data_IF_303325698845
#
_entry.id   IF_303325698845
#
_cell.length_a   1.000
_cell.length_b   1.000
_cell.length_c   1.000
_cell.angle_alpha   90.00
_cell.angle_beta   90.00
_cell.angle_gamma   90.00
#
_symmetry.space_group_name_H-M   'P 1'
#
loop_
_entity.id
_entity.type
_entity.pdbx_description
1 polymer ?
#
# COMPACT_ATOMS: atom_id res chain seq x y z
N UNK A 1 -9.27 7.98 11.27
CA UNK A 1 -7.82 8.34 11.26
C UNK A 1 -7.27 7.56 10.29
N UNK A 2 -6.27 7.77 9.00
CA UNK A 2 -5.22 6.90 8.52
C UNK A 2 -4.13 7.26 8.58
N UNK A 3 -2.94 6.13 9.62
CA UNK A 3 -1.67 6.44 9.83
C UNK A 3 -0.89 5.60 9.46
N UNK A 4 0.13 6.21 8.55
CA UNK A 4 0.92 5.04 7.78
C UNK A 4 1.96 4.64 9.22
N UNK A 5 1.89 3.29 8.82
CA UNK A 5 2.74 1.84 9.74
C UNK A 5 4.49 2.81 10.18
N UNK A 6 4.78 2.45 11.19
CA UNK A 6 5.62 3.60 11.90
C UNK A 6 6.25 4.77 11.66
N UNK A 7 4.86 5.30 11.57
CA UNK A 7 4.89 7.23 12.10
C UNK A 7 3.77 7.63 12.70
N UNK A 8 3.69 8.83 13.30
CA UNK A 8 3.13 8.89 14.63
C UNK A 8 1.61 9.60 14.05
N UNK A 9 0.64 9.60 14.44
CA UNK A 9 -0.81 9.80 14.18
C UNK A 9 -0.72 11.35 14.25
N UNK A 10 -1.86 12.07 13.68
CA UNK A 10 -2.26 13.30 13.72
C UNK A 10 -2.72 13.42 15.11
N UNK A 11 -2.09 14.48 15.89
CA UNK A 11 -3.45 14.73 17.36
C UNK A 11 -4.35 14.82 17.30
N UNK A 12 -4.94 13.86 17.98
CA UNK A 12 -6.23 13.59 18.24
C UNK A 12 -6.67 14.18 19.66
N UNK A 13 -7.41 15.60 19.46
CA UNK A 13 -7.97 16.31 20.22
C UNK A 13 -9.17 15.73 21.05
N UNK A 14 -9.41 15.88 22.61
CA UNK A 14 -10.56 15.75 23.07
C UNK A 14 -12.02 16.61 23.24
N UNK A 15 -12.19 16.45 22.19
CA UNK A 15 -13.29 17.95 21.99
C UNK A 15 -13.77 17.84 20.48
N UNK A 16 -14.71 18.12 20.36
CA UNK A 16 -15.00 18.72 19.25
C UNK A 16 -14.91 20.10 18.77
N UNK A 17 -15.41 20.69 17.71
CA UNK A 17 -14.33 22.13 17.19
C UNK A 17 -15.52 23.19 18.23
N UNK A 18 -16.95 22.66 18.51
CA UNK A 18 -17.72 23.57 18.94
C UNK A 18 -17.23 23.52 20.53
N UNK A 19 -16.83 22.61 21.05
CA UNK A 19 -16.32 22.31 22.75
C UNK A 19 -15.10 23.46 22.54
N UNK A 20 -14.28 23.66 21.53
CA UNK A 20 -12.87 23.94 21.73
C UNK A 20 -12.72 25.52 21.89
N UNK A 21 -14.04 25.97 21.22
CA UNK A 21 -14.12 27.38 21.47
C UNK A 21 -14.81 28.18 22.86
N UNK A 22 -15.13 27.12 23.86
CA UNK A 22 -15.49 27.22 24.78
C UNK A 22 -14.60 26.92 25.95
N UNK A 23 -14.71 28.19 27.35
CA UNK A 23 -13.80 28.11 28.28
C UNK A 23 -14.45 26.85 28.70
N UNK A 24 -13.31 25.58 29.67
CA UNK A 24 -13.74 24.82 30.61
C UNK A 24 -13.20 24.97 31.93
N UNK A 25 -14.14 24.91 32.46
CA UNK A 25 -13.92 24.63 34.23
C UNK A 25 -13.48 23.36 34.81
N UNK A 26 -12.03 23.15 35.60
CA UNK A 26 -11.19 22.00 35.90
C UNK A 26 -11.48 20.75 34.86
N UNK A 27 -11.03 20.98 33.53
CA UNK A 27 -11.39 19.83 32.84
C UNK A 27 -10.01 18.68 32.87
N UNK A 28 -10.78 17.55 32.81
CA UNK A 28 -10.04 16.26 33.03
C UNK A 28 -10.33 15.00 32.08
N UNK A 29 -9.45 14.68 31.31
CA UNK A 29 -9.33 13.82 30.33
C UNK A 29 -8.88 12.59 30.33
N UNK A 30 -9.77 11.51 30.07
CA UNK A 30 -9.14 10.00 30.07
C UNK A 30 -9.22 9.57 29.10
N UNK A 31 -7.95 9.01 28.55
CA UNK A 31 -8.01 8.42 27.20
C UNK A 31 -7.75 6.55 27.42
N UNK A 32 -8.26 6.18 26.64
CA UNK A 32 -8.43 4.62 26.72
C UNK A 32 -8.11 3.80 25.00
N UNK A 33 -7.44 3.40 24.84
CA UNK A 33 -6.85 2.65 23.56
C UNK A 33 -7.95 1.40 23.06
N UNK A 34 -7.32 1.07 21.80
CA UNK A 34 -8.10 -0.06 21.56
C UNK A 34 -8.71 -1.61 21.92
N UNK A 35 -7.59 -1.64 23.46
CA UNK A 35 -7.87 -2.63 23.91
C UNK A 35 -8.84 -2.49 25.27
N UNK A 36 -9.23 -1.23 24.99
CA UNK A 36 -10.31 -0.87 26.28
C UNK A 36 -9.34 -0.59 27.60
N UNK A 37 -7.78 -0.24 27.34
CA UNK A 37 -7.10 -0.24 28.66
C UNK A 37 -6.15 1.78 28.71
N UNK A 38 -6.50 2.28 30.04
CA UNK A 38 -6.34 3.95 30.32
C UNK A 38 -4.51 3.46 29.05
N UNK A 39 -4.54 4.84 28.74
CA UNK A 39 -3.08 5.50 28.05
C UNK A 39 -2.37 5.76 28.92
N UNK A 40 -2.72 6.66 29.87
CA UNK A 40 -1.97 7.34 30.85
C UNK A 40 -0.26 6.70 31.74
N UNK A 41 0.35 7.15 30.86
CA UNK A 41 1.97 6.55 31.06
C UNK A 41 2.21 5.76 30.25
N UNK A 42 1.83 4.94 28.90
CA UNK A 42 1.63 4.04 27.93
C UNK A 42 2.67 5.01 26.96
N UNK A 43 4.18 3.29 26.82
CA UNK A 43 5.11 4.08 25.93
C UNK A 43 4.98 4.47 24.64
N UNK A 44 3.25 3.97 23.82
CA UNK A 44 3.32 3.99 22.70
C UNK A 44 2.56 5.58 22.18
N UNK A 45 2.40 6.24 23.39
CA UNK A 45 1.39 7.04 23.24
C UNK A 45 2.37 9.02 24.06
N UNK A 46 1.86 10.17 23.27
CA UNK A 46 2.27 10.90 24.11
C UNK A 46 0.81 11.66 24.66
N UNK A 47 0.60 11.90 25.74
CA UNK A 47 -0.58 12.43 26.23
C UNK A 47 0.03 13.55 27.05
N UNK A 48 -1.06 15.17 26.87
CA UNK A 48 -0.76 16.27 27.12
C UNK A 48 -1.67 16.24 27.67
N UNK A 49 -1.74 17.29 28.97
CA UNK A 49 -2.55 17.74 30.03
C UNK A 49 -4.12 18.63 29.65
N UNK A 50 -3.67 18.65 28.38
CA UNK A 50 -5.14 19.59 27.56
C UNK A 50 -5.54 18.45 26.84
N UNK A 51 -5.60 17.28 27.07
CA UNK A 51 -6.03 15.85 26.65
C UNK A 51 -6.11 16.14 24.82
N UNK A 52 -4.80 15.87 24.52
CA UNK A 52 -4.23 16.01 23.40
C UNK A 52 -3.75 14.56 23.25
N UNK A 53 -3.95 13.80 22.34
CA UNK A 53 -3.28 12.44 21.94
C UNK A 53 -2.61 12.38 20.43
N UNK A 54 -1.45 11.94 20.79
CA UNK A 54 -0.30 10.89 19.32
C UNK A 54 0.20 9.86 20.01
N UNK A 55 -0.47 9.15 18.92
CA UNK A 55 0.05 7.93 19.12
C UNK A 55 1.50 7.12 18.34
N UNK A 56 2.44 6.96 18.82
CA UNK A 56 4.10 7.47 18.26
C UNK A 56 4.22 5.92 17.70
N UNK A 57 4.71 5.73 16.51
CA UNK A 57 5.21 4.85 15.45
C UNK A 57 4.53 3.68 15.44
N UNK A 58 3.27 4.16 15.14
CA UNK A 58 1.75 3.43 14.23
C UNK A 58 2.35 2.23 14.12
N UNK A 59 2.18 0.84 14.77
CA UNK A 59 1.75 -0.31 14.37
C UNK A 59 0.28 -0.76 13.72
N UNK A 60 0.13 -2.33 13.73
CA UNK A 60 -1.29 -2.48 13.00
C UNK A 60 -1.88 -3.30 14.35
N UNK A 61 -1.61 -3.53 15.36
CA UNK A 61 -1.80 -3.59 16.46
C UNK A 61 -2.36 -2.36 17.34
N UNK A 62 -1.92 -1.54 17.10
CA UNK A 62 -2.48 -0.26 17.88
C UNK A 62 -3.55 0.55 16.78
N UNK A 63 -4.29 -0.45 15.60
CA UNK A 63 -5.60 0.09 15.10
C UNK A 63 -6.52 -0.30 15.99
N UNK A 64 -7.93 0.49 15.71
CA UNK A 64 -8.57 0.19 16.36
C UNK A 64 -9.59 1.68 17.30
N UNK A 65 -10.35 1.29 17.88
CA UNK A 65 -11.23 2.97 18.48
C UNK A 65 -9.97 2.95 19.65
N UNK A 66 -10.06 4.14 19.67
CA UNK A 66 -9.69 5.33 20.81
C UNK A 66 -10.90 6.13 21.49
N UNK A 67 -10.87 5.84 22.87
CA UNK A 67 -12.09 6.69 23.56
C UNK A 67 -11.62 7.48 24.87
N UNK A 68 -12.08 8.80 24.15
CA UNK A 68 -11.37 9.65 25.12
C UNK A 68 -12.72 10.51 25.86
N UNK A 69 -12.89 10.45 27.25
CA UNK A 69 -13.58 10.73 28.19
C UNK A 69 -13.48 11.87 28.44
N UNK A 70 -13.93 13.44 28.63
CA UNK A 70 -14.00 14.66 28.92
C UNK A 70 -14.63 14.91 30.20
N UNK A 71 -14.72 15.17 31.14
CA UNK A 71 -15.39 15.30 32.81
C UNK A 71 -14.94 17.27 32.68
N UNK A 72 -16.11 18.01 32.48
CA UNK A 72 -15.36 19.49 33.08
C UNK A 72 -16.60 19.98 33.81
N UNK A 73 -16.59 20.88 34.77
CA UNK A 73 -17.19 21.59 35.46
C UNK A 73 -18.20 22.67 34.44
N UNK A 74 -19.61 22.71 35.33
CA UNK A 74 -20.20 23.85 34.39
C UNK A 74 -21.06 24.75 35.46
N UNK A 75 -21.05 26.07 35.87
CA UNK A 75 -21.89 26.65 36.35
C UNK A 75 -22.86 27.30 35.52
N UNK A 76 -23.95 26.50 36.42
CA UNK A 76 -25.31 26.93 36.30
C UNK A 76 -25.52 28.08 36.96
N UNK A 77 -26.08 29.58 36.04
CA UNK A 77 -26.42 30.71 37.17
C UNK A 77 -28.07 30.92 37.71
N UNK A 78 -29.02 29.91 37.68
CA UNK A 78 -30.16 30.05 38.00
C UNK A 78 -30.63 28.78 38.17
N UNK A 79 -30.40 27.82 39.62
CA UNK A 79 -29.78 28.22 40.73
C UNK A 79 -28.26 28.30 40.65
N UNK A 80 -27.47 28.51 41.51
CA UNK A 80 -25.68 28.46 41.42
C UNK A 80 -25.52 27.41 41.76
N UNK A 81 -25.49 26.22 40.80
CA UNK A 81 -24.96 25.21 41.19
C UNK A 81 -23.86 24.84 40.09
N UNK A 82 -22.85 24.31 41.07
CA UNK A 82 -21.22 23.79 40.10
C UNK A 82 -22.15 22.50 39.89
N UNK A 83 -22.41 21.72 38.30
CA UNK A 83 -22.42 20.29 37.78
C UNK A 83 -21.21 20.03 37.36
N UNK A 84 -20.80 18.35 37.44
CA UNK A 84 -19.86 18.13 36.38
C UNK A 84 -20.72 17.58 34.88
N UNK A 85 -19.98 17.97 33.97
CA UNK A 85 -20.37 17.20 32.68
C UNK A 85 -19.51 16.08 32.15
N UNK A 86 -20.18 15.34 31.48
CA UNK A 86 -19.09 14.39 30.73
C UNK A 86 -19.67 14.03 29.33
N UNK A 87 -18.29 14.23 28.49
CA UNK A 87 -18.78 14.11 27.11
C UNK A 87 -17.56 12.96 26.65
N UNK A 88 -17.80 12.55 25.80
CA UNK A 88 -17.19 10.98 25.16
C UNK A 88 -16.96 11.15 23.77
N UNK A 89 -15.78 11.20 23.15
CA UNK A 89 -15.16 10.90 22.28
C UNK A 89 -14.66 9.58 21.56
N UNK A 90 -15.41 9.31 19.81
CA UNK A 90 -14.44 8.23 19.66
C UNK A 90 -13.64 8.81 18.06
N UNK A 91 -12.58 7.60 18.29
CA UNK A 91 -11.21 8.42 16.70
C UNK A 91 -11.50 6.99 16.59
N UNK A 92 -11.52 6.13 15.33
CA UNK A 92 -11.02 5.15 14.74
C UNK A 92 -9.86 5.72 13.96
N UNK A 93 -8.66 4.49 14.38
CA UNK A 93 -7.40 4.75 14.11
C UNK A 93 -7.10 3.20 13.40
N UNK A 94 -6.91 3.88 11.90
CA UNK A 94 -6.60 2.28 11.09
C UNK A 94 -5.00 2.43 10.26
N UNK A 95 -4.34 1.61 10.93
CA UNK A 95 -2.95 1.60 10.46
C UNK A 95 -2.92 1.17 8.78
N UNK A 96 -1.67 2.06 7.91
CA UNK A 96 -1.80 1.67 6.64
C UNK A 96 -0.30 1.51 6.10
N UNK A 97 -0.38 0.88 4.85
CA UNK A 97 1.00 0.75 3.98
C UNK A 97 0.66 1.41 2.70
N UNK A 98 1.94 1.62 2.06
CA UNK A 98 1.47 1.61 0.58
C UNK A 98 1.33 0.02 -0.20
N UNK A 99 0.32 0.57 -0.76
CA UNK A 99 0.13 -1.15 -2.40
C UNK A 99 1.60 -0.99 -3.01
N UNK A 100 2.46 -2.28 -2.88
CA UNK A 100 3.44 -2.90 -3.10
C UNK A 100 3.25 -3.05 -4.85
N UNK A 101 4.16 -1.82 -6.17
CA UNK A 101 3.99 -2.24 -6.98
C UNK A 101 4.37 -3.39 -7.99
N UNK A 102 3.75 -4.22 -8.75
CA UNK A 102 3.93 -4.96 -9.27
C UNK A 102 3.78 -4.59 -11.18
N UNK A 103 4.73 -4.99 -11.81
CA UNK A 103 4.26 -4.53 -13.14
C UNK A 103 4.05 -5.83 -14.31
N UNK A 104 2.83 -6.13 -14.60
CA UNK A 104 2.92 -7.26 -15.42
C UNK A 104 3.09 -6.48 -16.95
N UNK A 105 4.17 -7.36 -17.95
CA UNK A 105 4.62 -6.74 -19.09
C UNK A 105 4.07 -7.65 -19.98
N UNK A 106 3.48 -6.95 -20.94
CA UNK A 106 3.37 -8.71 -22.49
C UNK A 106 3.68 -7.89 -23.20
N UNK A 107 4.39 -8.58 -24.19
CA UNK A 107 5.01 -8.20 -25.62
C UNK A 107 5.11 -9.57 -26.54
N UNK A 108 4.50 -9.06 -27.70
CA UNK A 108 4.41 -10.12 -28.98
C UNK A 108 5.55 -10.10 -29.93
N UNK A 109 6.43 -11.51 -30.20
CA UNK A 109 7.27 -11.55 -30.74
C UNK A 109 6.89 -12.54 -32.89
N UNK A 110 7.40 -12.12 -33.59
CA UNK A 110 7.16 -12.99 -35.04
C UNK A 110 8.31 -14.75 -34.22
N UNK A 111 7.55 -16.23 -34.42
CA UNK A 111 8.33 -17.06 -34.10
C UNK A 111 9.31 -16.97 -34.61
N UNK A 112 10.36 -17.19 -33.78
CA UNK A 112 11.59 -17.60 -34.21
C UNK A 112 12.43 -18.84 -33.35
N UNK A 113 13.43 -19.27 -33.07
CA UNK A 113 13.72 -19.86 -32.01
C UNK A 113 14.98 -19.60 -31.95
N UNK A 114 15.39 -19.56 -30.04
CA UNK A 114 16.42 -19.14 -29.86
C UNK A 114 16.90 -17.80 -29.56
N UNK A 115 15.89 -16.50 -29.09
CA UNK A 115 16.56 -15.52 -28.90
C UNK A 115 15.82 -15.22 -27.17
N UNK A 116 15.05 -15.84 -26.59
CA UNK A 116 14.03 -15.77 -25.48
C UNK A 116 15.17 -15.68 -23.99
N UNK A 117 16.39 -16.46 -23.79
CA UNK A 117 17.11 -15.81 -22.88
C UNK A 117 18.04 -14.58 -23.14
N UNK A 118 18.07 -14.63 -24.67
CA UNK A 118 19.12 -13.46 -24.59
C UNK A 118 18.20 -11.88 -24.23
N UNK A 119 17.14 -12.11 -24.75
CA UNK A 119 16.47 -11.12 -24.12
C UNK A 119 15.93 -11.02 -23.06
N UNK A 120 15.77 -12.30 -21.71
CA UNK A 120 15.68 -12.27 -20.79
C UNK A 120 16.62 -10.82 -19.89
N UNK A 121 18.16 -11.54 -20.45
CA UNK A 121 19.80 -10.94 -20.25
C UNK A 121 19.45 -9.38 -20.68
N UNK A 122 19.92 -9.17 -21.77
CA UNK A 122 19.47 -8.04 -22.16
C UNK A 122 18.40 -7.00 -21.36
N UNK A 123 16.97 -7.48 -20.92
CA UNK A 123 15.83 -6.93 -20.40
C UNK A 123 16.60 -6.57 -18.96
N UNK A 124 16.74 -7.53 -18.22
CA UNK A 124 17.49 -7.20 -16.99
C UNK A 124 18.50 -6.19 -17.45
N UNK A 125 19.73 -6.48 -17.96
CA UNK A 125 20.61 -5.24 -17.75
C UNK A 125 20.05 -3.86 -17.75
N UNK A 126 18.80 -3.51 -18.64
CA UNK A 126 18.24 -2.59 -18.44
C UNK A 126 17.58 -1.74 -16.89
N UNK A 127 17.52 -2.73 -16.53
CA UNK A 127 16.67 -2.56 -15.14
C UNK A 127 17.72 -3.17 -13.81
N UNK A 128 19.22 -3.51 -14.23
CA UNK A 128 19.76 -3.97 -13.01
C UNK A 128 20.34 -2.68 -12.31
N UNK A 129 20.31 -1.43 -12.54
CA UNK A 129 20.60 -0.62 -11.35
C UNK A 129 19.22 0.26 -10.52
N UNK A 130 18.42 -0.47 -10.69
CA UNK A 130 17.11 -0.12 -9.52
C UNK A 130 16.96 -1.20 -8.81
N UNK A 131 17.47 -2.26 -8.84
CA UNK A 131 17.68 -3.36 -7.76
C UNK A 131 16.25 -4.29 -8.10
N UNK A 132 15.60 -3.62 -9.72
CA UNK A 132 14.37 -4.94 -9.75
C UNK A 132 14.88 -6.24 -10.68
N UNK A 133 14.02 -6.86 -10.54
CA UNK A 133 14.53 -8.33 -11.17
C UNK A 133 13.18 -8.83 -12.33
N UNK A 134 13.38 -9.59 -13.08
CA UNK A 134 12.38 -10.24 -14.20
C UNK A 134 11.69 -11.43 -13.86
N UNK A 135 11.08 -11.24 -13.04
CA UNK A 135 10.15 -12.88 -12.55
C UNK A 135 9.10 -13.43 -13.53
N UNK A 136 8.67 -15.07 -13.29
CA UNK A 136 7.41 -15.42 -14.23
C UNK A 136 7.66 -14.90 -15.26
N UNK A 137 8.44 -15.14 -16.01
CA UNK A 137 8.47 -14.93 -17.33
C UNK A 137 7.74 -16.55 -17.97
N UNK A 138 6.50 -16.41 -18.61
CA UNK A 138 5.64 -16.68 -19.59
C UNK A 138 5.39 -17.21 -20.89
N UNK A 139 5.44 -18.16 -21.84
CA UNK A 139 5.97 -17.81 -23.07
C UNK A 139 4.63 -18.89 -23.88
N UNK A 140 3.95 -18.38 -24.68
CA UNK A 140 2.88 -19.51 -25.01
C UNK A 140 2.74 -19.19 -27.05
N UNK A 141 2.77 -19.72 -27.46
CA UNK A 141 2.36 -19.64 -29.18
C UNK A 141 1.51 -19.55 -29.53
N UNK A 142 0.94 -18.77 -30.19
CA UNK A 142 -0.23 -18.04 -30.43
C UNK A 142 -0.68 -18.59 -32.32
N UNK A 143 -1.75 -18.99 -32.81
CA UNK A 143 -1.84 -18.28 -33.93
C UNK A 143 -2.88 -17.08 -34.35
N UNK A 144 -2.11 -16.30 -34.69
CA UNK A 144 -3.10 -14.62 -35.07
C UNK A 144 -3.69 -14.78 -36.57
N UNK A 145 -4.75 -14.54 -36.69
CA UNK A 145 -5.04 -14.24 -38.36
C UNK A 145 -5.47 -12.19 -38.17
N UNK A 146 -5.00 -11.95 -39.13
CA UNK A 146 -4.75 -10.42 -39.05
C UNK A 146 -5.49 -9.88 -40.68
N UNK A 147 -6.69 -9.39 -40.87
CA UNK A 147 -7.46 -8.88 -42.07
C UNK A 147 -6.17 -8.70 -43.46
N UNK A 148 -5.11 -8.18 -42.75
CA UNK A 148 -4.09 -7.83 -43.59
C UNK A 148 -2.78 -8.60 -44.49
N UNK A 149 -2.78 -9.37 -43.54
CA UNK A 149 -1.13 -10.57 -43.62
C UNK A 149 -1.42 -12.04 -43.56
N UNK A 150 -3.20 -12.43 -43.33
CA UNK A 150 -3.29 -14.02 -42.84
C UNK A 150 -2.97 -14.40 -41.67
N UNK A 151 -2.83 -15.65 -41.77
CA UNK A 151 -2.43 -16.92 -40.26
C UNK A 151 -1.02 -16.39 -39.87
N UNK A 152 -0.47 -15.98 -39.10
CA UNK A 152 0.67 -16.14 -38.28
C UNK A 152 0.95 -16.63 -37.00
N UNK A 153 1.90 -17.34 -37.12
CA UNK A 153 2.76 -17.89 -35.73
C UNK A 153 2.96 -16.64 -34.94
N UNK A 154 2.91 -16.45 -33.55
CA UNK A 154 3.33 -15.47 -33.22
C UNK A 154 3.47 -16.13 -31.54
N UNK A 155 5.00 -15.41 -30.64
CA UNK A 155 5.17 -15.64 -29.51
C UNK A 155 4.62 -14.82 -27.97
N UNK A 156 3.84 -15.42 -27.66
CA UNK A 156 3.19 -14.01 -26.50
C UNK A 156 3.43 -14.42 -25.08
N UNK A 157 4.94 -13.54 -24.87
CA UNK A 157 5.39 -12.75 -24.13
C UNK A 157 5.04 -12.78 -22.88
N UNK A 158 5.20 -13.03 -21.50
CA UNK A 158 4.52 -12.34 -20.32
C UNK A 158 5.52 -12.74 -18.99
N UNK A 159 5.89 -11.39 -18.76
CA UNK A 159 6.54 -11.32 -17.66
C UNK A 159 6.60 -10.14 -16.33
N UNK A 160 6.30 -10.51 -15.21
CA UNK A 160 6.33 -9.41 -14.17
C UNK A 160 8.14 -8.79 -14.02
N UNK A 161 7.83 -7.13 -13.62
CA UNK A 161 9.40 -6.33 -13.33
C UNK A 161 8.19 -6.39 -11.97
N UNK A 162 9.31 -6.73 -10.90
CA UNK A 162 9.35 -6.93 -9.75
C UNK A 162 10.43 -6.33 -8.64
N UNK A 163 9.78 -5.34 -8.02
CA UNK A 163 11.54 -4.54 -7.37
C UNK A 163 11.46 -5.42 -5.98
N UNK A 164 11.25 -6.69 -5.39
CA UNK A 164 11.49 -7.27 -4.43
C UNK A 164 12.60 -7.80 -4.62
N UNK A 165 14.06 -7.73 -4.79
CA UNK A 165 14.80 -8.43 -4.55
C UNK A 165 14.34 -9.08 -3.12
N UNK A 166 14.89 -10.44 -3.09
CA UNK A 166 14.39 -11.36 -1.59
C UNK A 166 15.33 -10.76 -0.82
N UNK A 167 15.10 -10.63 0.34
CA UNK A 167 15.42 -10.11 2.24
C UNK A 167 15.31 -8.36 2.37
N UNK A 168 14.62 -7.79 0.90
CA UNK A 168 14.70 -6.27 0.70
C UNK A 168 13.51 -5.21 2.47
N UNK A 169 12.87 -6.35 2.91
CA UNK A 169 11.97 -5.98 4.07
C UNK A 169 12.94 -5.90 5.57
N UNK A 170 14.05 -6.53 5.63
CA UNK A 170 14.83 -6.71 6.46
C UNK A 170 15.68 -5.14 6.71
N UNK A 171 15.60 -4.81 5.57
CA UNK A 171 16.92 -3.72 4.85
C UNK A 171 15.80 -2.87 5.19
N UNK A 172 14.61 -2.64 4.57
CA UNK A 172 13.67 -1.42 4.76
C UNK A 172 13.24 -1.26 6.43
N UNK A 173 13.45 -2.02 7.01
CA UNK A 173 13.31 -2.07 8.44
C UNK A 173 14.86 -1.11 9.37
N UNK A 174 15.55 -0.92 8.26
CA UNK A 174 16.87 -0.56 9.32
C UNK A 174 17.27 1.48 8.71
N UNK A 175 16.10 1.23 8.06
CA UNK A 175 16.02 3.23 6.70
C UNK A 175 15.42 3.81 7.54
N UNK A 176 15.28 5.58 7.79
CA UNK A 176 14.40 5.76 8.91
C UNK A 176 13.73 6.85 7.41
N UNK A 177 13.94 6.63 6.02
CA UNK A 177 12.98 6.59 4.66
C UNK A 177 12.28 6.15 4.22
N UNK A 178 11.04 6.47 4.08
CA UNK A 178 9.97 5.51 2.93
C UNK A 178 10.22 5.07 2.23
N UNK A 179 10.76 3.10 2.26
CA UNK A 179 11.29 2.48 1.79
C UNK A 179 10.14 1.84 0.60
N UNK A 180 8.90 2.15 1.04
CA UNK A 180 8.04 1.44 -0.31
C UNK A 180 7.64 2.30 -1.11
N UNK A 181 7.61 3.73 -1.12
CA UNK A 181 7.61 5.17 -1.76
C UNK A 181 9.06 4.69 -2.68
N UNK A 182 10.11 4.56 -2.20
CA UNK A 182 11.16 4.48 -3.10
C UNK A 182 11.36 2.95 -3.81
N UNK A 183 10.91 1.69 -3.67
CA UNK A 183 11.10 0.89 -4.24
C UNK A 183 9.63 0.85 -5.51
N UNK A 184 8.15 1.56 -5.42
CA UNK A 184 7.48 1.62 -5.79
C UNK A 184 8.16 3.06 -7.29
N UNK A 185 8.38 3.82 -7.02
CA UNK A 185 9.64 4.69 -7.77
C UNK A 185 10.31 3.60 -8.66
N UNK A 186 11.27 2.96 -7.94
CA UNK A 186 12.10 1.72 -8.75
C UNK A 186 11.66 1.31 -9.82
N UNK A 187 10.25 0.69 -9.75
CA UNK A 187 9.28 -0.55 -10.70
C UNK A 187 8.75 0.60 -11.35
N UNK A 188 8.25 1.22 -11.25
CA UNK A 188 7.49 2.55 -12.19
C UNK A 188 8.80 2.78 -13.54
N UNK A 189 10.00 3.17 -12.92
CA UNK A 189 11.30 3.30 -13.76
C UNK A 189 11.53 2.32 -14.31
N UNK A 190 11.61 1.01 -13.89
CA UNK A 190 11.76 0.21 -14.48
C UNK A 190 10.74 -0.10 -15.41
N UNK A 191 9.56 0.03 -15.31
CA UNK A 191 8.47 -0.22 -16.44
C UNK A 191 8.66 0.69 -17.88
N UNK A 192 9.11 2.00 -17.28
CA UNK A 192 9.04 3.34 -18.29
C UNK A 192 10.50 2.84 -19.12
N UNK A 193 11.40 1.98 -18.70
CA UNK A 193 12.81 2.13 -19.38
C UNK A 193 12.51 0.98 -20.24
N UNK A 194 11.78 -0.23 -19.95
CA UNK A 194 11.41 -1.47 -20.60
C UNK A 194 10.46 -0.91 -21.87
N UNK A 195 9.66 -0.17 -21.08
CA UNK A 195 8.90 0.67 -22.47
C UNK A 195 9.57 1.06 -23.11
N UNK A 196 10.61 2.45 -23.07
CA UNK A 196 11.20 2.99 -23.82
C UNK A 196 12.01 2.32 -25.22
N UNK A 197 12.61 0.85 -24.11
CA UNK A 197 13.60 0.17 -24.94
C UNK A 197 12.62 -0.75 -26.57
N UNK A 198 11.65 -1.45 -25.93
CA UNK A 198 10.81 -1.73 -26.82
C UNK A 198 10.29 -0.47 -27.87
N UNK A 199 9.46 0.69 -27.33
CA UNK A 199 9.04 2.07 -28.62
C UNK A 199 10.93 2.22 -29.39
N UNK A 200 11.37 2.70 -28.86
CA UNK A 200 13.03 2.61 -30.00
C UNK A 200 13.23 1.23 -30.64
N UNK A 201 13.17 0.11 -30.49
CA UNK A 201 13.00 -0.86 -31.15
C UNK A 201 12.32 -0.99 -32.40
N UNK A 202 10.52 -0.79 -32.18
CA UNK A 202 9.94 -0.33 -33.46
C UNK A 202 10.06 0.96 -34.49
N UNK A 203 10.78 1.88 -33.96
CA UNK A 203 10.83 3.22 -34.33
C UNK A 203 12.13 2.83 -35.06
N UNK A 204 12.75 2.03 -34.98
CA UNK A 204 14.34 1.84 -35.34
C UNK A 204 14.16 0.77 -36.80
N UNK A 205 13.02 -0.21 -36.56
CA UNK A 205 12.51 -0.99 -37.57
C UNK A 205 11.99 -0.28 -38.80
N UNK A 206 11.09 0.69 -38.04
CA UNK A 206 10.40 1.24 -39.45
C UNK A 206 10.77 2.20 -39.94
N UNK A 207 11.82 2.82 -39.76
CA UNK A 207 12.72 3.56 -40.40
C UNK A 207 13.92 3.00 -41.30
N UNK A 208 13.98 1.84 -41.01
CA UNK A 208 15.06 1.32 -42.03
C UNK A 208 16.62 1.52 -41.39
N UNK A 209 16.82 1.89 -40.25
CA UNK A 209 18.28 2.73 -40.08
C UNK A 209 19.60 1.27 -40.26
N UNK A 210 20.21 1.51 -40.86
CA UNK A 210 21.08 0.66 -41.14
C UNK A 210 21.73 -0.58 -40.65
N UNK A 211 21.66 -0.82 -39.46
CA UNK A 211 21.28 -1.76 -38.68
C UNK A 211 20.49 -2.18 -38.14
N UNK A 212 19.47 -3.10 -38.72
CA UNK A 212 18.27 -3.98 -38.06
C UNK A 212 18.68 -4.06 -37.00
N UNK A 213 17.52 -4.11 -35.88
CA UNK A 213 17.49 -4.91 -34.65
C UNK A 213 17.42 -6.13 -34.59
N UNK A 214 18.35 -6.86 -33.91
CA UNK A 214 18.41 -8.48 -33.56
C UNK A 214 17.39 -8.62 -32.87
N UNK A 215 16.42 -7.85 -32.18
CA UNK A 215 14.69 -8.03 -31.42
C UNK A 215 13.83 -7.61 -32.32
N UNK A 216 13.45 -8.26 -33.04
CA UNK A 216 12.07 -8.01 -34.02
C UNK A 216 10.44 -8.16 -33.01
N UNK A 217 9.88 -7.24 -32.67
CA UNK A 217 8.78 -7.45 -32.04
C UNK A 217 7.30 -7.31 -32.66
N UNK A 218 6.56 -7.57 -32.66
CA UNK A 218 5.06 -7.07 -33.02
C UNK A 218 4.54 -5.59 -32.53
N UNK A 219 4.96 -4.93 -33.68
CA UNK A 219 4.79 -3.44 -33.24
C UNK A 219 3.58 -2.68 -33.15
N UNK A 220 3.08 -1.94 -31.96
CA UNK A 220 2.17 -1.73 -30.55
C UNK A 220 1.55 -2.87 -29.58
N UNK A 221 2.48 -4.36 -29.53
CA UNK A 221 1.93 -5.12 -29.27
C UNK A 221 3.15 -5.24 -27.65
N UNK A 222 3.32 -4.11 -26.86
CA UNK A 222 3.88 -3.77 -25.62
C UNK A 222 2.82 -3.33 -25.41
N UNK A 223 2.45 -3.90 -23.60
CA UNK A 223 1.59 -3.26 -22.53
C UNK A 223 2.04 -3.65 -21.55
N UNK A 224 1.62 -3.14 -20.45
CA UNK A 224 2.13 -2.67 -19.17
C UNK A 224 0.51 -2.99 -18.37
N UNK A 225 0.81 -3.56 -17.62
CA UNK A 225 -0.38 -3.29 -16.38
C UNK A 225 0.35 -3.55 -15.19
N UNK A 226 -0.64 -2.80 -14.23
CA UNK A 226 -0.04 -2.38 -12.82
C UNK A 226 -0.73 -3.73 -12.10
N UNK A 227 0.04 -4.20 -10.96
CA UNK A 227 -0.67 -5.19 -10.09
C UNK A 227 -0.78 -4.62 -8.68
N UNK A 228 -1.51 -5.06 -8.23
CA UNK A 228 -0.88 -4.18 -6.26
C UNK A 228 -0.83 -5.11 -5.60
N UNK A 229 0.24 -5.13 -4.66
CA UNK A 229 0.04 -6.40 -3.73
C UNK A 229 -0.08 -5.35 -2.19
N UNK A 230 -0.24 -6.43 -1.15
CA UNK A 230 -0.22 -5.84 0.39
C UNK A 230 0.53 -7.16 1.09
N UNK A 231 1.14 -6.17 2.03
CA UNK A 231 2.08 -7.27 3.11
C UNK A 231 0.92 -8.01 3.76
N UNK A 232 1.22 -9.20 4.25
CA UNK A 232 0.48 -10.43 5.22
C UNK A 232 0.15 -9.22 6.24
N UNK A 233 -1.46 -9.35 6.84
CA UNK A 233 -2.22 -8.73 7.92
C UNK A 233 -2.58 -7.21 7.21
N UNK A 234 -2.18 -6.95 6.09
CA UNK A 234 -3.57 -5.47 5.52
C UNK A 234 -3.90 -6.46 4.34
N UNK A 235 -5.40 -5.90 3.76
CA UNK A 235 -5.74 -5.47 2.29
C UNK A 235 -6.11 -4.36 1.79
N UNK A 236 -6.51 -4.41 0.49
CA UNK A 236 -7.35 -3.34 -0.02
C UNK A 236 -8.96 -3.08 0.15
N UNK A 237 -9.49 -2.39 0.64
CA UNK A 237 -11.21 -2.01 0.12
C UNK A 237 -11.30 -0.88 -0.22
N UNK A 238 -11.56 -0.35 -1.11
CA UNK A 238 -12.33 0.69 -1.82
C UNK A 238 -13.89 1.62 -0.94
N UNK A 239 -14.72 0.50 -1.19
CA UNK A 239 -15.48 0.84 0.01
C UNK A 239 -15.47 1.51 1.31
N UNK A 240 -14.97 0.46 1.84
CA UNK A 240 -14.45 0.97 3.73
C UNK A 240 -13.95 2.13 3.73
N UNK A 241 -12.51 2.29 2.76
CA UNK A 241 -11.68 2.92 2.77
C UNK A 241 -11.37 4.23 1.92
N UNK A 242 -12.76 4.59 1.50
CA UNK A 242 -12.33 5.65 0.58
C UNK A 242 -11.56 6.76 0.29
N UNK A 243 -11.05 7.09 1.89
CA UNK A 243 -9.78 8.26 1.84
C UNK A 243 -8.69 7.22 1.59
N UNK A 244 -8.40 6.44 1.19
CA UNK A 244 -7.21 5.70 1.28
C UNK A 244 -7.45 4.56 -0.24
N UNK A 245 -8.22 4.89 -0.77
CA UNK A 245 -8.59 3.67 -1.88
C UNK A 245 -7.67 2.68 -2.30
N UNK A 246 -6.49 3.08 -2.33
CA UNK A 246 -5.26 2.19 -3.06
C UNK A 246 -4.48 1.59 -1.95
N UNK A 247 -4.54 2.30 -0.71
CA UNK A 247 -3.71 1.84 0.21
C UNK A 247 -3.76 0.25 0.24
N UNK A 248 -3.01 -0.60 1.28
CA UNK A 248 -3.15 -1.80 1.97
C UNK A 248 -3.51 -1.09 3.67
N UNK A 249 -4.49 -1.30 3.96
CA UNK A 249 -5.06 -1.20 5.20
C UNK A 249 -5.16 -1.88 5.93
N UNK A 250 -4.97 -1.83 7.55
CA UNK A 250 -5.03 -3.04 8.10
C UNK A 250 -6.22 -3.81 8.23
N UNK A 251 -5.99 -4.98 8.21
CA UNK A 251 -7.10 -6.00 8.26
C UNK A 251 -7.96 -6.19 9.43
N UNK A 252 -8.89 -5.72 10.28
CA UNK A 252 -9.95 -5.82 10.77
C UNK A 252 -10.03 -7.25 11.61
N UNK A 253 -10.19 -6.62 12.73
CA UNK A 253 -10.91 -8.01 13.77
C UNK A 253 -11.96 -8.91 13.13
N UNK A 254 -11.90 -10.55 13.31
CA UNK A 254 -12.54 -11.65 12.58
C UNK A 254 -12.31 -11.82 11.18
N UNK A 255 -10.82 -10.87 10.81
CA UNK A 255 -10.70 -11.12 9.05
C UNK A 255 -8.53 -11.19 9.26
N UNK A 256 -8.40 -11.72 8.21
CA UNK A 256 -6.90 -12.06 8.24
C UNK A 256 -6.44 -11.94 6.59
N UNK A 257 -5.36 -11.46 6.49
CA UNK A 257 -4.17 -11.91 5.34
C UNK A 257 -3.16 -12.67 5.25
N UNK A 258 -2.97 -13.92 4.78
CA UNK A 258 -1.91 -14.74 5.32
C UNK A 258 -0.85 -14.47 3.95
N UNK A 259 -0.92 -13.90 2.97
CA UNK A 259 -0.10 -13.69 2.00
C UNK A 259 0.22 -12.13 1.28
N UNK A 260 0.35 -12.22 0.31
CA UNK A 260 0.78 -10.71 -0.52
C UNK A 260 -0.45 -10.40 -1.05
N UNK A 261 -1.59 -10.80 -1.32
CA UNK A 261 -3.21 -10.38 -1.71
C UNK A 261 -3.78 -9.62 -1.17
N UNK A 262 -4.62 -8.82 -1.96
CA UNK A 262 -5.15 -7.20 -1.53
C UNK A 262 -6.01 -7.75 -0.39
N UNK A 263 -6.72 -8.47 -0.25
CA UNK A 263 -7.98 -8.62 0.74
C UNK A 263 -7.87 -9.39 1.70
N UNK A 264 -8.52 -9.17 2.70
CA UNK A 264 -8.49 -9.84 4.27
C UNK A 264 -9.79 -10.22 4.01
N UNK A 265 -9.33 -11.87 4.40
CA UNK A 265 -10.16 -12.75 4.21
C UNK A 265 -10.83 -13.06 6.00
N UNK A 266 -12.27 -13.24 5.54
CA UNK A 266 -12.90 -13.68 7.05
C UNK A 266 -12.80 -15.08 7.64
N UNK A 267 -12.41 -14.91 8.63
CA UNK A 267 -12.17 -16.27 9.55
C UNK A 267 -13.45 -16.94 9.76
N UNK A 268 -13.23 -18.26 9.37
CA UNK A 268 -14.88 -18.80 9.87
C UNK A 268 -15.06 -19.13 11.50
N UNK A 269 -13.86 -18.95 12.34
CA UNK A 269 -14.24 -19.04 13.63
C UNK A 269 -13.79 -17.10 13.89
N UNK A 270 -14.60 -16.74 14.58
CA UNK A 270 -14.34 -14.83 14.77
C UNK A 270 -13.50 -14.96 16.39
N UNK A 271 -12.69 -15.66 16.32
CA UNK A 271 -11.78 -15.41 17.89
C UNK A 271 -10.45 -14.95 17.56
N UNK A 272 -10.41 -14.39 16.12
CA UNK A 272 -9.01 -12.98 16.01
C UNK A 272 -9.75 -11.90 16.45
N UNK A 273 -9.44 -11.58 17.49
CA UNK A 273 -9.70 -9.80 18.11
C UNK A 273 -9.09 -8.86 17.47
N UNK A 274 -7.85 -9.57 17.00
CA UNK A 274 -6.91 -8.21 16.73
C UNK A 274 -6.83 -7.76 15.19
N UNK A 275 -6.52 -6.39 15.22
CA UNK A 275 -6.20 -5.89 13.86
C UNK A 275 -4.92 -6.52 13.47
N UNK A 276 -4.75 -6.85 11.89
CA UNK A 276 -3.59 -7.13 11.07
C UNK A 276 -3.17 -8.99 11.36
N UNK A 277 -4.26 -9.69 11.52
CA UNK A 277 -4.00 -11.20 12.10
C UNK A 277 -3.47 -11.69 10.49
N UNK A 278 -2.49 -12.50 10.42
CA UNK A 278 -2.17 -13.02 9.13
C UNK A 278 -2.27 -14.54 9.25
N UNK A 279 -3.43 -15.03 10.72
CA UNK A 279 -4.08 -16.14 10.43
C UNK A 279 -5.51 -16.51 11.44
N UNK A 280 -6.14 -17.37 10.86
CA UNK A 280 -6.96 -17.95 11.56
C UNK A 280 -6.69 -18.99 12.23
#
# INVERSE_FOLDING_TARGET
VYVKVLTDSPCLVCMDWARSQEELIDPKYLWTGPDGKNLKGHKDVNLTDTGQLVVIGVKESLSGTYTCTLSHNILETTPPEERETVEVYKFVLYAYRAADHTYLLSVRFPTRDHFLEELKKLLNSIIADLTCHIAEASCRCHSVQTPQRGLRRELFLRFQVNPFAPGWEEVCHQVPYDCEAVRNKRAQEAKARLGKFFREQAYALKHQLQTAPTIHYVDNSFAAARTDSCPPGFGKNNVIHQSCASCCVVCEPGTYSPDTGVTCQVCKRPRVRKYGARSC
#
